data_IF_667307337242
#
_entry.id   IF_667307337242
#
_cell.length_a   1.000
_cell.length_b   1.000
_cell.length_c   1.000
_cell.angle_alpha   90.00
_cell.angle_beta   90.00
_cell.angle_gamma   90.00
#
_symmetry.space_group_name_H-M   'P 1'
#
loop_
_entity.id
_entity.type
_entity.pdbx_description
1 polymer ?
#
# COMPACT_ATOMS: atom_id res chain seq x y z
N UNK A 1 -14.16 15.53 -11.65
CA UNK A 1 -12.79 15.77 -11.11
C UNK A 1 -12.57 17.27 -11.36
N UNK A 2 -11.48 17.70 -10.35
CA UNK A 2 -10.75 18.97 -10.21
C UNK A 2 -10.33 19.43 -11.49
N UNK A 3 -10.80 20.36 -11.89
CA UNK A 3 -9.89 21.05 -13.05
C UNK A 3 -8.36 21.40 -13.11
N UNK A 4 -7.94 21.76 -12.05
CA UNK A 4 -6.39 21.24 -11.92
C UNK A 4 -5.49 20.01 -12.44
N UNK A 5 -6.11 19.21 -11.82
CA UNK A 5 -6.06 17.67 -12.10
C UNK A 5 -6.07 17.00 -13.64
N UNK A 6 -7.07 17.80 -14.53
CA UNK A 6 -7.36 17.63 -15.80
C UNK A 6 -6.21 18.18 -16.79
N UNK A 7 -5.49 18.90 -16.26
CA UNK A 7 -5.03 19.79 -16.92
C UNK A 7 -3.22 19.05 -16.91
N UNK A 8 -2.63 19.01 -15.31
CA UNK A 8 -1.32 18.97 -14.95
C UNK A 8 -1.65 16.92 -14.71
N UNK A 9 -2.73 15.84 -14.98
CA UNK A 9 -2.33 14.45 -14.93
C UNK A 9 -1.57 13.95 -16.32
N UNK A 10 -1.97 14.89 -17.18
CA UNK A 10 -1.00 14.45 -18.77
C UNK A 10 0.62 14.50 -18.13
N UNK A 11 0.90 15.65 -18.27
CA UNK A 11 1.94 16.38 -17.63
C UNK A 11 2.80 14.97 -16.70
N UNK A 12 1.94 14.40 -15.41
CA UNK A 12 2.32 13.49 -14.49
C UNK A 12 2.65 12.48 -15.44
N UNK A 13 1.39 12.29 -15.98
CA UNK A 13 2.12 10.87 -17.09
C UNK A 13 2.73 11.06 -18.17
N UNK A 14 3.42 11.53 -18.58
CA UNK A 14 4.39 12.26 -19.62
C UNK A 14 5.46 11.66 -19.29
N UNK A 15 6.00 11.41 -17.39
CA UNK A 15 6.80 11.81 -16.80
C UNK A 15 7.70 10.11 -16.07
N UNK A 16 7.31 8.79 -16.49
CA UNK A 16 8.25 7.45 -15.90
C UNK A 16 9.35 7.83 -15.19
N UNK A 17 10.32 7.27 -14.31
CA UNK A 17 8.93 6.37 -13.48
C UNK A 17 8.02 6.76 -12.57
N UNK A 18 7.47 6.12 -12.26
CA UNK A 18 5.84 7.04 -10.49
C UNK A 18 6.47 6.10 -9.26
N UNK A 19 5.90 6.63 -8.24
CA UNK A 19 5.67 6.35 -7.27
C UNK A 19 4.48 6.35 -6.71
N UNK A 20 3.84 5.51 -5.88
CA UNK A 20 2.56 5.63 -5.52
C UNK A 20 3.14 4.96 -3.57
N UNK A 21 2.43 6.39 -2.56
CA UNK A 21 2.09 5.65 -1.21
C UNK A 21 0.67 5.12 -1.39
N UNK A 22 0.98 3.67 -1.50
CA UNK A 22 -0.41 2.51 -1.09
C UNK A 22 -0.58 2.81 -0.11
N UNK A 23 -1.98 2.04 0.66
CA UNK A 23 -2.26 1.80 2.02
C UNK A 23 -2.69 0.63 1.93
N UNK A 24 -2.47 -0.09 3.15
CA UNK A 24 -2.94 -1.31 3.19
C UNK A 24 -3.61 -1.27 4.96
N UNK A 25 -4.29 -1.44 5.19
CA UNK A 25 -5.18 -1.56 5.95
C UNK A 25 -4.71 -0.34 6.91
N UNK A 26 -4.74 0.76 6.42
CA UNK A 26 -4.28 2.15 6.74
C UNK A 26 -2.91 2.15 6.89
N UNK A 27 -2.03 1.27 7.20
CA UNK A 27 -0.39 1.58 6.63
C UNK A 27 -0.17 1.89 5.80
N UNK A 28 0.72 3.05 5.34
CA UNK A 28 1.28 3.67 4.22
C UNK A 28 2.79 2.80 3.67
N UNK A 29 2.65 2.21 2.59
CA UNK A 29 3.77 1.87 1.89
C UNK A 29 4.38 2.86 0.69
N UNK A 30 5.33 3.45 0.37
CA UNK A 30 5.48 3.60 -0.41
C UNK A 30 6.42 2.68 -1.13
N UNK A 31 6.17 3.13 -2.85
CA UNK A 31 6.08 1.75 -3.12
C UNK A 31 6.35 2.25 -4.69
N UNK A 32 7.46 1.63 -5.74
CA UNK A 32 7.68 2.10 -6.93
C UNK A 32 7.55 0.66 -7.75
N UNK A 33 7.23 0.49 -8.90
CA UNK A 33 7.04 -0.55 -9.97
C UNK A 33 8.42 -1.96 -9.40
N UNK A 34 8.14 -3.09 -9.36
CA UNK A 34 9.17 -4.21 -8.58
C UNK A 34 9.68 -4.09 -7.50
N UNK A 35 9.35 -3.55 -6.28
CA UNK A 35 9.84 -2.98 -5.51
C UNK A 35 9.01 -4.36 -4.38
N UNK A 36 9.67 -4.96 -3.49
CA UNK A 36 9.10 -6.00 -2.43
C UNK A 36 8.97 -5.21 -1.21
N UNK A 37 7.18 -5.48 -0.63
CA UNK A 37 6.55 -5.33 0.21
C UNK A 37 6.84 -6.56 1.26
N UNK A 38 7.32 -6.26 2.20
CA UNK A 38 6.74 -7.38 3.61
C UNK A 38 6.16 -6.78 4.63
N UNK A 39 4.78 -7.08 4.54
CA UNK A 39 3.69 -6.93 5.21
C UNK A 39 3.54 -7.66 6.71
N UNK A 40 3.07 -6.70 7.98
CA UNK A 40 4.12 -7.41 8.80
C UNK A 40 2.82 -8.37 9.72
N UNK A 41 1.90 -8.52 8.92
CA UNK A 41 0.99 -10.06 8.62
C UNK A 41 0.60 -11.02 7.94
N UNK A 42 -0.15 -12.02 8.21
CA UNK A 42 -0.65 -12.75 7.46
C UNK A 42 -1.85 -12.46 6.81
N UNK A 43 -1.78 -12.62 5.52
CA UNK A 43 -2.78 -12.22 5.04
C UNK A 43 -3.64 -13.19 4.59
N UNK A 44 -5.20 -13.20 5.07
CA UNK A 44 -5.85 -14.51 4.37
C UNK A 44 -6.62 -14.84 3.60
N UNK A 45 -6.96 -15.89 2.74
CA UNK A 45 -7.78 -15.50 1.51
C UNK A 45 -6.83 -15.35 0.52
N UNK A 46 -5.39 -15.46 0.46
CA UNK A 46 -4.51 -15.00 -0.89
C UNK A 46 -3.72 -15.79 -0.87
N UNK A 47 -3.43 -16.84 -1.82
CA UNK A 47 -2.26 -17.76 -2.57
C UNK A 47 -1.21 -16.78 -2.87
N UNK A 48 0.12 -17.68 -3.30
CA UNK A 48 0.90 -17.50 -3.70
C UNK A 48 1.08 -17.12 -5.27
N UNK A 49 1.18 -16.24 -6.30
CA UNK A 49 0.63 -15.88 -7.40
C UNK A 49 -0.38 -15.20 -7.37
N UNK A 50 -1.27 -14.74 -6.43
CA UNK A 50 -2.64 -13.96 -6.74
C UNK A 50 -2.16 -12.66 -6.93
N UNK A 51 -2.76 -11.41 -8.17
CA UNK A 51 -3.11 -10.51 -7.96
C UNK A 51 -3.59 -9.54 -7.34
N UNK A 52 -3.39 -8.50 -6.52
CA UNK A 52 -4.31 -7.66 -5.64
C UNK A 52 -4.19 -6.50 -5.89
N UNK A 53 -5.41 -5.45 -6.59
CA UNK A 53 -5.24 -4.63 -6.95
C UNK A 53 -5.03 -3.55 -5.60
N UNK A 54 -4.31 -2.71 -5.54
CA UNK A 54 -4.26 -1.70 -4.52
C UNK A 54 -5.23 -0.50 -4.77
N UNK A 55 -6.46 0.09 -4.14
CA UNK A 55 -7.21 0.67 -4.35
C UNK A 55 -7.19 2.05 -3.63
N UNK A 56 -6.38 1.90 -2.26
CA UNK A 56 -5.97 3.03 -1.39
C UNK A 56 -4.72 3.58 -1.66
N UNK A 57 -5.04 5.01 -2.24
CA UNK A 57 -3.75 5.55 -1.92
C UNK A 57 -3.50 7.04 -1.61
N UNK A 58 -2.67 7.60 -1.66
CA UNK A 58 -2.77 9.28 -0.50
C UNK A 58 -1.79 9.84 -1.50
N UNK A 59 -0.74 9.38 -2.19
CA UNK A 59 -0.08 10.09 -2.97
C UNK A 59 0.19 9.16 -3.89
N UNK A 60 0.69 9.83 -5.44
CA UNK A 60 1.06 9.65 -6.74
C UNK A 60 2.21 10.39 -7.20
N UNK A 61 3.52 10.01 -8.02
CA UNK A 61 4.15 10.88 -8.21
C UNK A 61 4.81 10.74 -9.13
N UNK A 62 5.51 11.57 -10.07
CA UNK A 62 6.63 11.18 -10.74
C UNK A 62 7.70 12.47 -10.03
N UNK A 63 9.26 12.72 -10.77
CA UNK A 63 9.80 13.72 -9.89
C UNK A 63 9.23 14.93 -9.64
N UNK A 64 8.65 15.35 -10.88
CA UNK A 64 8.12 17.00 -10.98
C UNK A 64 7.14 17.35 -10.49
N UNK A 65 6.25 16.11 -10.75
CA UNK A 65 4.40 16.31 -10.50
C UNK A 65 4.46 15.40 -9.56
N UNK A 66 3.62 15.78 -8.30
CA UNK A 66 2.94 14.86 -7.45
C UNK A 66 1.42 15.13 -7.06
N UNK A 67 0.55 14.44 -7.45
CA UNK A 67 -1.16 14.19 -7.05
C UNK A 67 -1.08 13.87 -5.45
N UNK A 68 -1.89 14.64 -5.03
CA UNK A 68 -2.45 14.58 -3.73
C UNK A 68 -3.92 14.07 -3.62
N UNK A 69 -4.23 13.47 -2.38
CA UNK A 69 -5.42 13.10 -2.03
C UNK A 69 -6.51 14.27 -1.29
N UNK A 70 -5.78 15.73 -1.80
CA UNK A 70 -6.54 16.37 -1.15
C UNK A 70 -6.03 16.17 1.01
N UNK A 71 -6.75 17.77 1.58
CA UNK A 71 -6.86 17.55 3.65
C UNK A 71 -8.35 17.13 3.29
N UNK A 72 -8.11 16.24 4.36
CA UNK A 72 -9.02 15.02 5.11
C UNK A 72 -10.16 16.06 5.50
N UNK A 73 -11.52 15.73 5.86
CA UNK A 73 -12.41 16.62 6.19
C UNK A 73 -12.74 16.26 7.55
N UNK A 74 -12.05 16.92 8.84
CA UNK A 74 -11.76 16.51 9.87
C UNK A 74 -13.33 16.94 10.46
N UNK A 75 -14.49 17.86 9.86
CA UNK A 75 -15.67 17.75 10.62
C UNK A 75 -16.32 16.83 9.79
N UNK A 76 -16.04 15.75 9.06
CA UNK A 76 -16.91 14.47 8.83
C UNK A 76 -16.06 13.42 9.56
N UNK A 77 -15.43 13.73 10.66
CA UNK A 77 -14.58 12.59 10.50
C UNK A 77 -13.78 11.74 9.96
N UNK A 78 -13.22 12.52 8.90
CA UNK A 78 -12.59 11.31 7.90
C UNK A 78 -10.72 11.61 8.13
N UNK A 79 -10.45 10.54 8.49
CA UNK A 79 -9.10 10.36 8.89
C UNK A 79 -7.70 10.86 8.01
N UNK A 80 -8.65 9.90 6.96
CA UNK A 80 -7.72 9.85 5.77
C UNK A 80 -8.37 9.95 4.38
N UNK A 81 -8.53 10.95 3.35
CA UNK A 81 -8.39 10.99 2.03
C UNK A 81 -7.88 10.31 1.37
N UNK A 82 -8.10 9.38 0.12
CA UNK A 82 -7.83 8.76 -0.90
C UNK A 82 -8.09 9.46 -2.17
N UNK A 83 -6.79 9.14 -3.32
CA UNK A 83 -6.88 9.77 -4.61
C UNK A 83 -8.05 8.95 -5.15
N UNK A 84 -8.74 9.37 -6.32
CA UNK A 84 -9.88 8.19 -7.07
C UNK A 84 -9.20 7.30 -7.78
N UNK A 85 -9.47 5.80 -7.27
CA UNK A 85 -9.24 4.71 -7.89
C UNK A 85 -9.14 4.75 -9.40
N UNK A 86 -9.81 5.54 -10.13
CA UNK A 86 -9.80 5.71 -11.77
C UNK A 86 -8.51 6.53 -11.82
N UNK A 87 -7.71 7.32 -11.10
CA UNK A 87 -6.86 7.88 -11.71
C UNK A 87 -5.33 7.12 -11.85
N UNK A 88 -5.05 5.78 -11.01
CA UNK A 88 -4.02 4.82 -11.31
C UNK A 88 -4.67 3.61 -11.36
N UNK A 89 -3.71 2.69 -11.45
CA UNK A 89 -3.09 1.23 -11.10
C UNK A 89 -2.25 0.63 -10.59
N UNK A 90 -2.11 0.61 -9.66
CA UNK A 90 -1.15 -0.52 -8.89
C UNK A 90 -1.92 -1.81 -8.39
N UNK A 91 -1.06 -3.03 -9.20
CA UNK A 91 -1.27 -3.89 -8.90
C UNK A 91 0.06 -4.66 -8.56
N UNK A 92 -0.27 -5.83 -6.94
CA UNK A 92 0.96 -6.38 -6.38
C UNK A 92 0.71 -7.83 -6.51
N UNK A 93 1.39 -8.79 -6.60
CA UNK A 93 1.67 -10.03 -6.67
C UNK A 93 1.87 -10.59 -5.45
N UNK A 94 1.35 -11.69 -4.73
CA UNK A 94 1.38 -12.42 -3.64
C UNK A 94 2.56 -13.17 -4.09
N UNK A 95 3.76 -12.83 -3.48
CA UNK A 95 5.11 -13.64 -3.77
C UNK A 95 5.21 -15.06 -2.70
N UNK A 96 4.33 -14.89 -1.44
CA UNK A 96 4.36 -16.09 -0.48
C UNK A 96 4.57 -15.39 0.99
N UNK A 97 4.53 -16.42 2.05
CA UNK A 97 4.65 -15.92 3.15
C UNK A 97 6.28 -16.40 3.93
N UNK A 98 6.80 -15.46 4.43
CA UNK A 98 7.68 -15.56 5.40
C UNK A 98 7.77 -16.33 6.72
N UNK A 99 8.27 -16.55 7.78
CA UNK A 99 8.42 -16.58 8.96
C UNK A 99 9.75 -16.17 9.69
N UNK A 100 9.35 -15.00 10.38
CA UNK A 100 10.92 -15.02 11.27
C UNK A 100 11.58 -16.49 12.13
N UNK A 101 12.66 -16.37 12.71
CA UNK A 101 13.04 -16.94 13.24
C UNK A 101 12.83 -16.96 14.89
N UNK A 102 12.29 -18.06 15.34
CA UNK A 102 11.94 -18.53 17.00
C UNK A 102 12.36 -17.48 17.99
N UNK A 103 11.82 -16.59 18.36
CA UNK A 103 11.90 -16.05 19.34
C UNK A 103 11.32 -16.51 20.56
N UNK A 104 12.24 -17.06 22.08
CA UNK A 104 11.88 -16.88 23.69
C UNK A 104 11.94 -16.27 24.11
N UNK A 105 10.89 -15.70 24.70
CA UNK A 105 10.52 -14.87 25.83
C UNK A 105 10.53 -15.22 27.28
N UNK A 106 11.55 -15.35 28.17
CA UNK A 106 10.92 -15.97 29.41
C UNK A 106 10.61 -14.69 30.34
N UNK A 107 9.55 -15.22 30.85
CA UNK A 107 9.16 -14.16 32.38
C UNK A 107 9.12 -14.62 33.43
N UNK A 108 10.21 -14.25 34.23
CA UNK A 108 9.85 -15.08 35.77
C UNK A 108 10.50 -13.49 36.64
N UNK A 109 9.88 -13.75 37.75
CA UNK A 109 10.25 -13.08 39.30
C UNK A 109 11.34 -13.04 40.06
N UNK A 110 11.69 -12.24 40.63
CA UNK A 110 13.11 -12.66 41.60
C UNK A 110 12.24 -13.16 42.20
N UNK A 111 13.74 -14.18 42.64
CA UNK A 111 13.53 -15.19 43.81
C UNK A 111 12.12 -15.92 43.55
N UNK A 112 11.71 -16.37 42.32
CA UNK A 112 10.69 -17.67 41.54
C UNK A 112 11.50 -18.55 40.80
N UNK A 113 11.07 -19.89 40.73
CA UNK A 113 11.96 -21.08 40.42
C UNK A 113 11.45 -21.22 38.98
N UNK A 114 10.29 -20.91 38.47
CA UNK A 114 9.09 -21.14 37.63
C UNK A 114 9.63 -20.19 36.46
N UNK A 115 9.57 -20.39 35.36
CA UNK A 115 10.18 -19.67 34.75
C UNK A 115 9.65 -19.73 33.16
N UNK A 116 8.36 -18.74 33.11
CA UNK A 116 7.22 -18.95 31.76
C UNK A 116 8.42 -18.75 30.22
N UNK A 117 7.95 -19.48 29.71
CA UNK A 117 9.19 -19.04 27.94
C UNK A 117 7.28 -19.26 27.18
N UNK A 118 7.33 -17.83 26.54
CA UNK A 118 6.44 -17.49 25.89
C UNK A 118 7.69 -17.80 24.43
N UNK A 119 6.50 -18.36 23.29
CA UNK A 119 7.41 -19.11 22.27
C UNK A 119 6.49 -17.54 21.08
N UNK A 120 7.62 -16.77 20.20
CA UNK A 120 6.75 -15.92 19.40
C UNK A 120 7.42 -16.33 17.57
N UNK A 121 6.65 -17.15 16.97
CA UNK A 121 7.26 -17.03 15.84
C UNK A 121 6.13 -16.55 14.43
N UNK A 122 6.15 -14.86 14.27
CA UNK A 122 5.32 -14.12 13.28
C UNK A 122 5.48 -14.73 12.06
N UNK A 123 4.26 -14.29 11.08
CA UNK A 123 4.13 -14.91 9.65
C UNK A 123 4.34 -13.63 8.68
N UNK A 124 4.79 -13.69 7.54
CA UNK A 124 4.91 -12.01 7.39
C UNK A 124 4.61 -12.58 5.34
N UNK A 125 3.48 -11.89 4.78
CA UNK A 125 2.92 -11.67 3.81
C UNK A 125 3.95 -11.01 2.36
N UNK A 126 4.48 -11.72 1.46
CA UNK A 126 5.29 -10.84 0.55
C UNK A 126 4.30 -10.44 -0.64
N UNK A 127 4.76 -9.23 -0.66
CA UNK A 127 4.19 -8.47 -1.84
C UNK A 127 5.02 -8.43 -2.91
N UNK A 128 5.26 -8.53 -4.18
CA UNK A 128 6.38 -7.61 -5.42
C UNK A 128 4.87 -6.64 -5.97
N UNK A 129 5.45 -5.59 -6.09
CA UNK A 129 4.55 -4.29 -7.00
C UNK A 129 4.94 -4.67 -8.40
N UNK A 130 3.41 -5.30 -9.57
CA UNK A 130 3.84 -5.81 -10.40
C UNK A 130 3.54 -4.48 -11.57
N UNK A 131 2.31 -3.38 -11.36
CA UNK A 131 2.24 -2.43 -11.93
C UNK A 131 1.60 -1.14 -11.14
N UNK A 132 2.62 -0.15 -11.66
CA UNK A 132 2.08 0.96 -10.96
C UNK A 132 2.13 2.13 -12.16
N UNK A 133 0.90 2.07 -12.41
CA UNK A 133 0.53 2.59 -13.96
C UNK A 133 -0.46 4.31 -13.62
N UNK A 134 -0.29 5.32 -14.65
CA UNK A 134 -1.13 6.69 -14.52
C UNK A 134 -2.59 6.78 -15.53
N UNK A 135 -3.47 6.29 -15.06
CA UNK A 135 -4.59 6.50 -16.48
C UNK A 135 -4.57 7.77 -17.28
N UNK A 136 -5.15 7.71 -18.17
CA UNK A 136 -5.49 8.77 -19.26
C UNK A 136 -6.50 9.60 -18.46
N UNK A 137 -7.13 11.05 -18.84
CA UNK A 137 -8.02 11.77 -18.28
C UNK A 137 -9.42 10.91 -19.20
N UNK A 138 -9.32 10.83 -20.24
CA UNK A 138 -10.59 10.51 -21.31
C UNK A 138 -11.05 9.20 -21.10
N UNK A 139 -9.87 8.24 -20.33
CA UNK A 139 -9.74 6.68 -19.61
C UNK A 139 -10.99 7.36 -18.45
N UNK A 140 -10.50 8.06 -17.74
CA UNK A 140 -11.28 8.21 -16.30
C UNK A 140 -12.77 9.11 -16.37
N UNK A 141 -12.74 9.87 -17.58
CA UNK A 141 -14.25 10.02 -18.10
C UNK A 141 -15.02 8.58 -18.29
N UNK A 142 -14.26 8.13 -19.40
CA UNK A 142 -15.58 6.89 -20.29
C UNK A 142 -15.99 6.23 -18.82
N UNK A 143 -15.15 6.14 -17.69
CA UNK A 143 -16.06 5.45 -16.56
C UNK A 143 -16.87 5.50 -15.88
N UNK A 144 -17.30 6.60 -16.23
CA UNK A 144 -18.57 7.30 -15.15
C UNK A 144 -20.00 7.76 -16.48
N UNK A 145 -20.26 7.06 -17.40
CA UNK A 145 -21.38 6.96 -17.87
C UNK A 145 -21.11 5.08 -17.76
#
# INVERSE_FOLDING_TARGET
IDPSVETLLPLLRSQPPFYLTAHIHEKPYLVTQGDTIRLPFLMHGVSPGDTLRLNRATLLGSRDYTLKAGVPNKELGEKQKWLDERLFVCRATVMGVESEPLRIKEKTKRRQRHVRKIKSKHRYTILRVSEVTVNDVDAVKSSSV
#
